data_IF_718659623385
#
_entry.id   IF_718659623385
#
_cell.length_a   1.000
_cell.length_b   1.000
_cell.length_c   1.000
_cell.angle_alpha   90.00
_cell.angle_beta   90.00
_cell.angle_gamma   90.00
#
_symmetry.space_group_name_H-M   'P 1'
#
loop_
_entity.id
_entity.type
_entity.pdbx_description
1 polymer ?
#
# COMPACT_ATOMS: atom_id res chain seq x y z
N UNK A 1 15.33 24.16 13.45
CA UNK A 1 15.42 23.03 12.77
C UNK A 1 13.87 22.67 12.21
N UNK A 2 13.80 22.87 10.68
CA UNK A 2 12.27 22.63 10.66
C UNK A 2 11.68 21.11 10.13
N UNK A 3 11.01 21.00 11.08
CA UNK A 3 10.26 19.49 10.64
C UNK A 3 9.71 19.93 9.86
N UNK A 4 10.23 18.97 8.86
CA UNK A 4 9.75 18.88 7.33
C UNK A 4 8.56 17.85 7.53
N UNK A 5 7.45 18.32 7.27
CA UNK A 5 6.29 17.17 7.49
C UNK A 5 6.78 16.02 6.43
N UNK A 6 5.98 15.06 6.97
CA UNK A 6 6.01 14.05 6.14
C UNK A 6 5.24 14.06 5.06
N UNK A 7 6.26 13.48 4.41
CA UNK A 7 5.41 13.59 2.47
C UNK A 7 4.16 12.76 2.46
N UNK A 8 2.75 13.83 2.42
CA UNK A 8 1.41 13.01 2.16
C UNK A 8 0.81 12.09 3.29
N UNK A 9 1.42 12.74 4.53
CA UNK A 9 1.48 12.12 5.96
C UNK A 9 1.81 10.93 6.26
N UNK A 10 2.17 10.61 5.44
CA UNK A 10 3.04 8.68 5.55
C UNK A 10 3.85 9.05 6.46
N UNK A 11 3.43 7.72 7.29
CA UNK A 11 4.20 7.31 8.70
C UNK A 11 5.63 7.15 8.20
N UNK A 12 6.94 7.41 8.27
CA UNK A 12 8.04 6.88 7.73
C UNK A 12 8.33 5.37 8.72
N UNK A 13 8.76 4.40 8.03
CA UNK A 13 8.84 3.01 8.35
C UNK A 13 9.97 3.52 9.87
N UNK A 14 10.85 3.95 9.59
CA UNK A 14 12.18 4.08 10.65
C UNK A 14 11.18 4.52 11.95
N UNK A 15 9.78 5.36 11.81
CA UNK A 15 9.63 5.87 13.12
C UNK A 15 8.46 4.92 13.79
N UNK A 16 8.26 4.06 12.87
CA UNK A 16 7.21 2.79 13.39
C UNK A 16 7.54 1.95 13.38
N UNK A 17 8.54 1.58 13.28
CA UNK A 17 9.34 0.30 13.57
C UNK A 17 10.69 0.24 13.75
N UNK A 18 11.60 1.66 13.79
CA UNK A 18 12.71 2.43 14.59
C UNK A 18 13.95 2.12 13.85
N UNK A 19 13.67 1.18 12.89
CA UNK A 19 14.71 1.06 11.54
C UNK A 19 13.96 1.27 9.58
N UNK A 20 15.44 1.99 9.04
CA UNK A 20 14.83 2.41 7.77
C UNK A 20 14.93 1.00 6.94
N UNK A 21 13.95 1.25 5.66
CA UNK A 21 13.90 0.14 4.82
C UNK A 21 15.22 -0.35 4.29
N UNK A 22 15.22 -1.44 4.06
CA UNK A 22 16.70 -2.52 3.54
C UNK A 22 17.16 -2.36 1.79
N UNK A 23 15.31 -1.99 1.35
CA UNK A 23 15.28 -2.00 0.02
C UNK A 23 15.83 -0.45 -0.77
N UNK A 24 16.82 -0.83 -1.89
CA UNK A 24 17.56 0.24 -2.16
C UNK A 24 17.25 0.56 -3.37
N UNK A 25 16.20 -0.33 -4.27
CA UNK A 25 16.17 0.27 -5.36
C UNK A 25 15.28 0.91 -5.92
N UNK A 26 14.84 2.20 -5.98
CA UNK A 26 13.97 3.58 -6.62
C UNK A 26 13.12 2.86 -8.00
N UNK A 27 11.93 3.30 -7.49
CA UNK A 27 10.72 3.53 -8.84
C UNK A 27 11.20 4.32 -9.41
N UNK A 28 11.13 4.05 -10.90
CA UNK A 28 11.07 5.42 -11.75
C UNK A 28 10.05 6.37 -11.42
N UNK A 29 9.86 7.67 -11.75
CA UNK A 29 8.73 8.23 -11.34
C UNK A 29 8.73 9.24 -12.52
N UNK A 30 7.35 9.82 -12.57
CA UNK A 30 6.08 9.25 -11.94
C UNK A 30 5.83 8.12 -11.75
N UNK A 31 5.45 7.33 -11.10
CA UNK A 31 4.97 5.93 -11.10
C UNK A 31 3.21 5.81 -11.74
N UNK A 32 2.89 4.86 -12.58
CA UNK A 32 1.74 4.93 -13.53
C UNK A 32 0.69 3.65 -13.21
N UNK A 33 1.20 3.39 -11.77
CA UNK A 33 0.23 1.77 -11.38
C UNK A 33 0.06 1.47 -9.95
N UNK A 34 -1.31 1.43 -9.27
CA UNK A 34 -1.35 1.22 -7.90
C UNK A 34 -2.10 -0.13 -8.06
N UNK A 35 -1.77 -0.68 -6.91
CA UNK A 35 -2.43 -2.40 -6.91
C UNK A 35 -2.67 -2.14 -5.39
N UNK A 36 -4.23 -2.37 -5.76
CA UNK A 36 -5.00 -2.48 -3.89
C UNK A 36 -4.64 -3.93 -3.58
N UNK A 37 -4.45 -3.88 -2.44
CA UNK A 37 -4.12 -5.45 -1.50
C UNK A 37 -5.07 -5.35 -0.35
N UNK A 38 -4.97 -6.60 0.45
CA UNK A 38 -5.15 -6.29 1.54
C UNK A 38 -4.36 -7.97 2.33
N UNK A 39 -4.17 -7.57 4.14
CA UNK A 39 -3.18 -8.20 4.24
C UNK A 39 -3.54 -9.62 5.19
N UNK A 40 -5.27 -9.71 4.74
CA UNK A 40 -6.07 -10.81 6.16
C UNK A 40 -5.00 -11.07 7.28
N UNK A 41 -5.10 -9.86 7.71
CA UNK A 41 -4.79 -10.13 9.37
C UNK A 41 -6.16 -9.38 10.09
N UNK A 42 -6.09 -9.31 11.28
CA UNK A 42 -6.66 -8.21 11.91
C UNK A 42 -6.99 -7.15 11.28
N UNK A 43 -7.88 -6.18 11.75
CA UNK A 43 -8.05 -4.89 11.94
C UNK A 43 -7.54 -4.42 12.53
N UNK A 44 -7.02 -3.06 12.36
CA UNK A 44 -7.00 -2.29 13.75
C UNK A 44 -7.38 -0.61 13.66
N UNK A 45 -8.04 -0.07 15.13
CA UNK A 45 -8.19 1.08 15.08
C UNK A 45 -7.25 2.32 16.23
N UNK A 46 -6.48 1.65 16.51
CA UNK A 46 -5.13 2.61 17.28
C UNK A 46 -4.27 2.91 16.72
N UNK A 47 -3.27 3.63 16.94
CA UNK A 47 -1.94 4.02 16.20
C UNK A 47 -1.12 1.99 16.68
N UNK A 48 -0.80 2.42 18.06
CA UNK A 48 -0.10 1.24 18.66
C UNK A 48 -0.72 -0.81 17.90
N UNK A 49 -1.97 -0.36 17.88
CA UNK A 49 -2.36 -1.97 17.26
C UNK A 49 -2.25 -1.91 15.50
N UNK A 50 -2.19 -0.83 14.86
CA UNK A 50 -1.77 -1.02 13.60
C UNK A 50 -0.02 -0.69 13.30
N UNK A 51 0.81 -0.50 14.03
CA UNK A 51 1.94 -0.14 14.34
C UNK A 51 2.15 -2.19 14.48
N UNK A 52 1.84 -2.47 15.44
CA UNK A 52 2.52 -4.18 15.53
C UNK A 52 1.67 -4.71 14.75
N UNK A 53 0.71 -5.18 13.95
CA UNK A 53 0.23 -5.30 12.51
C UNK A 53 1.14 -5.26 11.35
N UNK A 54 1.48 -4.00 11.20
CA UNK A 54 2.50 -3.90 10.25
C UNK A 54 3.93 -4.36 10.74
N UNK A 55 4.55 -4.63 11.88
CA UNK A 55 5.37 -4.71 12.48
C UNK A 55 5.32 -6.29 12.51
N UNK A 56 4.42 -7.17 12.66
CA UNK A 56 4.33 -8.45 12.60
C UNK A 56 4.69 -8.99 10.92
N UNK A 57 3.78 -8.45 9.89
CA UNK A 57 3.97 -8.27 8.55
C UNK A 57 5.32 -8.12 8.16
N UNK A 58 6.29 -7.21 8.39
CA UNK A 58 7.71 -6.50 7.91
C UNK A 58 8.62 -8.01 8.60
N UNK A 59 7.98 -8.65 10.05
CA UNK A 59 9.25 -9.54 10.74
C UNK A 59 8.56 -11.12 9.97
N UNK A 60 7.33 -10.88 9.76
CA UNK A 60 7.31 -12.34 9.04
C UNK A 60 7.80 -12.61 7.95
N UNK A 61 8.02 -11.62 7.02
CA UNK A 61 8.16 -11.14 5.51
C UNK A 61 9.84 -12.08 5.81
N UNK A 62 10.97 -10.47 6.08
CA UNK A 62 12.24 -11.15 6.46
C UNK A 62 12.44 -12.39 7.09
N UNK A 63 11.50 -12.90 8.47
CA UNK A 63 12.07 -14.19 8.89
C UNK A 63 11.92 -15.52 8.67
N UNK A 64 10.18 -15.38 7.64
CA UNK A 64 9.94 -16.51 7.77
C UNK A 64 9.88 -16.70 5.88
N UNK A 65 9.24 -15.56 5.37
CA UNK A 65 9.40 -15.17 3.79
C UNK A 65 10.89 -15.41 3.21
N UNK A 66 11.65 -15.12 4.26
CA UNK A 66 13.17 -15.03 3.46
C UNK A 66 12.93 -13.24 2.25
N UNK A 67 12.43 -12.52 2.52
CA UNK A 67 12.47 -11.46 2.04
C UNK A 67 13.57 -10.21 2.50
N UNK A 68 14.35 -9.46 1.41
CA UNK A 68 15.00 -8.49 2.23
C UNK A 68 14.85 -7.73 2.90
N UNK A 69 13.32 -7.01 2.84
CA UNK A 69 12.42 -6.61 3.32
C UNK A 69 11.03 -6.53 3.09
N UNK A 70 10.12 -5.77 4.05
CA UNK A 70 8.84 -5.53 3.48
C UNK A 70 8.62 -5.56 1.89
N UNK A 71 7.47 -6.32 1.55
CA UNK A 71 6.90 -6.56 0.27
C UNK A 71 6.32 -5.10 0.09
N UNK A 72 5.15 -4.81 0.66
CA UNK A 72 4.35 -3.93 0.23
C UNK A 72 4.81 -2.70 0.32
N UNK A 73 4.23 -1.82 -0.97
CA UNK A 73 4.99 -0.51 -1.03
C UNK A 73 4.63 0.37 0.60
N UNK A 74 2.75 0.34 0.81
CA UNK A 74 2.61 1.56 1.56
C UNK A 74 1.28 0.54 2.57
N UNK A 75 0.80 0.68 3.74
CA UNK A 75 0.14 0.09 4.28
C UNK A 75 -0.57 1.23 5.03
N UNK A 76 -1.86 0.79 4.99
CA UNK A 76 -3.12 1.36 5.04
C UNK A 76 -3.80 1.07 6.62
N UNK A 77 -3.81 1.58 7.47
CA UNK A 77 -4.37 0.90 8.77
C UNK A 77 -5.93 1.69 8.79
N UNK A 78 -6.76 0.71 9.64
CA UNK A 78 -8.29 1.12 10.22
C UNK A 78 -8.58 2.53 10.71
N UNK A 79 -6.69 3.02 11.56
CA UNK A 79 -7.11 4.96 12.27
C UNK A 79 -6.82 5.18 11.36
N UNK A 80 -6.88 5.48 10.14
CA UNK A 80 -6.80 5.92 8.77
C UNK A 80 -5.16 6.77 8.81
N UNK A 81 -4.49 5.77 8.67
CA UNK A 81 -3.09 6.09 8.74
C UNK A 81 -2.36 5.22 7.81
N UNK A 82 -1.56 6.07 7.14
CA UNK A 82 -0.63 5.39 5.67
C UNK A 82 0.72 5.55 6.34
N UNK A 83 1.33 4.04 5.94
CA UNK A 83 2.34 3.77 6.83
C UNK A 83 3.31 2.88 5.58
N UNK A 84 4.82 3.30 5.81
CA UNK A 84 5.63 3.36 4.69
C UNK A 84 6.29 2.03 5.00
N UNK A 85 6.25 0.98 3.89
CA UNK A 85 6.64 -0.20 3.83
C UNK A 85 7.85 0.07 3.14
N UNK A 86 8.32 -0.32 1.54
CA UNK A 86 9.17 -0.36 0.73
C UNK A 86 9.11 1.08 0.23
N UNK A 87 7.79 2.07 0.57
CA UNK A 87 7.63 3.24 -0.05
C UNK A 87 7.61 3.38 -1.43
N UNK A 88 8.08 4.41 -2.27
CA UNK A 88 8.62 4.72 -3.42
C UNK A 88 9.30 3.87 -4.14
N UNK A 89 10.45 3.06 -3.07
CA UNK A 89 10.92 1.72 -3.80
C UNK A 89 10.59 0.53 -4.47
N UNK A 90 11.50 0.11 -5.12
CA UNK A 90 11.01 -1.41 -6.25
C UNK A 90 10.73 -2.75 -4.74
N UNK A 91 9.53 -2.63 -4.78
CA UNK A 91 8.94 -3.56 -3.31
C UNK A 91 8.81 -5.11 -4.11
N UNK A 92 8.08 -6.10 -3.74
CA UNK A 92 7.72 -7.66 -3.36
C UNK A 92 6.68 -7.80 -3.21
N UNK A 93 5.55 -6.99 -3.80
CA UNK A 93 4.25 -7.78 -3.76
C UNK A 93 3.25 -7.86 -4.86
N UNK A 94 3.69 -7.55 -5.77
CA UNK A 94 2.97 -8.65 -6.85
C UNK A 94 4.05 -8.56 -8.38
N UNK A 95 4.16 -9.86 -8.32
CA UNK A 95 4.86 -10.83 -9.08
C UNK A 95 4.92 -9.76 -10.76
N UNK A 96 5.77 -9.56 -11.21
CA UNK A 96 6.00 -9.26 -12.49
C UNK A 96 5.60 -7.76 -12.87
N UNK A 97 5.34 -6.57 -11.72
CA UNK A 97 4.69 -5.47 -11.64
C UNK A 97 5.48 -4.48 -10.16
N UNK A 98 6.32 -5.47 -9.99
CA UNK A 98 7.36 -4.64 -8.43
C UNK A 98 7.67 -3.48 -9.06
N UNK A 99 8.82 -3.50 -10.20
CA UNK A 99 9.35 -2.29 -10.79
C UNK A 99 8.58 -1.29 -11.27
N UNK A 100 7.19 -1.20 -11.46
CA UNK A 100 6.73 -0.51 -12.22
C UNK A 100 5.48 -0.29 -11.55
N UNK A 101 5.05 -0.08 -10.40
CA UNK A 101 3.97 0.11 -9.35
C UNK A 101 4.17 0.23 -7.67
N UNK A 102 3.54 0.50 -7.54
CA UNK A 102 3.12 0.54 -5.76
C UNK A 102 2.49 -0.23 -5.31
N UNK A 103 1.91 -1.13 -4.17
CA UNK A 103 0.84 -1.51 -3.75
C UNK A 103 0.22 -0.28 -2.51
N UNK A 104 -0.69 -0.38 -2.31
CA UNK A 104 -1.62 -0.04 -0.76
C UNK A 104 -2.36 -1.34 -0.81
N UNK A 105 -1.98 -1.52 0.79
CA UNK A 105 -2.44 -3.03 1.32
C UNK A 105 -3.27 -2.26 2.77
N UNK A 106 -4.51 -2.76 2.19
CA UNK A 106 -5.04 -2.30 3.86
C UNK A 106 -5.37 -3.12 4.85
N UNK A 107 -5.19 -3.12 5.84
CA UNK A 107 -4.39 -4.18 7.55
C UNK A 107 -5.75 -4.58 7.36
N UNK A 108 -6.59 -5.66 7.29
CA UNK A 108 -7.75 -6.50 7.65
C UNK A 108 -7.87 -7.03 6.50
N UNK A 109 -8.80 -7.55 6.76
CA UNK A 109 -9.76 -9.05 5.43
C UNK A 109 -11.14 -7.88 4.95
N UNK A 110 -10.82 -8.44 3.88
CA UNK A 110 -11.94 -6.89 3.24
C UNK A 110 -12.82 -7.97 2.08
N UNK A 111 -12.96 -9.90 2.02
CA UNK A 111 -13.76 -10.20 1.42
C UNK A 111 -15.28 -10.03 1.55
N UNK A 112 -15.84 -9.93 2.75
CA UNK A 112 -16.97 -9.61 3.30
C UNK A 112 -17.36 -8.09 3.73
N UNK A 113 -16.43 -7.21 4.09
CA UNK A 113 -16.77 -6.04 4.67
C UNK A 113 -15.49 -5.23 3.73
N UNK A 114 -16.28 -3.84 4.12
CA UNK A 114 -15.52 -2.50 3.68
C UNK A 114 -14.42 -2.33 4.79
N UNK A 115 -12.98 -2.05 4.70
CA UNK A 115 -12.30 -1.17 5.52
C UNK A 115 -12.93 0.19 6.16
N UNK A 116 -11.98 0.47 7.33
CA UNK A 116 -12.83 2.05 7.74
C UNK A 116 -13.53 3.51 7.02
N UNK A 117 -14.18 3.69 7.54
CA UNK A 117 -14.65 5.33 6.01
C UNK A 117 -12.52 6.10 6.34
N UNK A 118 -12.05 6.08 7.72
CA UNK A 118 -10.89 6.67 7.38
C UNK A 118 -9.95 6.15 6.84
N UNK A 119 -9.47 5.09 6.80
CA UNK A 119 -8.48 4.05 6.24
C UNK A 119 -8.79 4.15 4.53
N UNK A 120 -10.28 4.40 4.13
CA UNK A 120 -10.70 4.59 2.58
C UNK A 120 -10.39 6.16 2.38
N UNK A 121 -10.76 6.87 3.37
CA UNK A 121 -10.44 8.35 2.70
C UNK A 121 -8.52 8.40 2.77
N UNK A 122 -8.26 7.97 3.66
CA UNK A 122 -6.44 8.21 3.41
C UNK A 122 -5.91 7.58 2.35
N UNK A 123 -6.27 6.37 2.20
CA UNK A 123 -6.01 5.90 0.70
C UNK A 123 -6.29 7.19 -0.29
N UNK A 124 -7.32 7.71 -0.42
CA UNK A 124 -7.79 8.22 -1.91
C UNK A 124 -6.99 9.97 -1.52
N UNK A 125 -6.71 10.08 -0.31
CA UNK A 125 -5.97 11.69 -0.04
C UNK A 125 -4.71 11.07 -0.02
N UNK A 126 -3.74 9.86 0.02
CA UNK A 126 -2.67 9.57 -0.59
C UNK A 126 -2.29 9.69 -1.91
N UNK A 127 -3.28 8.87 -2.48
CA UNK A 127 -3.25 8.94 -4.05
C UNK A 127 -3.16 10.20 -4.79
N UNK A 128 -4.07 11.62 -4.07
CA UNK A 128 -4.16 12.97 -4.61
C UNK A 128 -2.83 13.41 -4.19
N UNK A 129 -2.45 13.54 -3.00
CA UNK A 129 -1.13 14.04 -2.51
C UNK A 129 -0.20 13.60 -3.28
N UNK A 130 0.17 11.93 -3.94
CA UNK A 130 1.47 11.40 -4.50
C UNK A 130 1.21 11.79 -5.79
N UNK A 131 -0.23 12.64 -6.34
CA UNK A 131 0.00 13.14 -8.31
C UNK A 131 0.46 14.35 -7.79
N UNK A 132 0.25 15.04 -7.07
CA UNK A 132 0.40 16.22 -6.62
C UNK A 132 1.72 16.68 -5.82
N UNK A 133 2.66 16.09 -5.67
CA UNK A 133 3.83 15.66 -5.37
C UNK A 133 4.82 14.94 -6.68
N UNK A 134 3.96 15.10 -7.64
CA UNK A 134 4.89 14.08 -8.80
C UNK A 134 5.99 12.55 -8.73
N UNK A 135 4.77 12.24 -7.63
CA UNK A 135 5.53 10.91 -7.31
C UNK A 135 4.61 9.71 -7.89
N UNK A 136 3.52 10.01 -8.00
CA UNK A 136 2.46 9.10 -9.03
C UNK A 136 1.89 10.20 -10.23
N UNK A 137 1.84 9.24 -11.21
CA UNK A 137 1.35 10.10 -12.72
C UNK A 137 -0.40 10.66 -12.35
N UNK A 138 -0.42 11.84 -13.50
CA UNK A 138 -2.20 12.25 -12.76
C UNK A 138 -2.75 11.19 -13.46
N UNK A 139 -1.98 10.47 -14.79
CA UNK A 139 -3.34 9.44 -15.52
C UNK A 139 -2.68 7.44 -15.14
N UNK A 140 -2.37 7.69 -13.67
CA UNK A 140 -2.22 6.79 -13.28
C UNK A 140 -3.49 5.55 -13.24
N UNK A 141 -3.00 4.30 -13.31
CA UNK A 141 -4.28 3.31 -13.62
C UNK A 141 -3.96 2.99 -12.17
N UNK A 142 -5.28 2.42 -11.39
CA UNK A 142 -5.55 1.66 -9.90
C UNK A 142 -6.21 0.25 -10.88
N UNK A 143 -5.84 -0.84 -9.64
CA UNK A 143 -6.34 -2.23 -10.33
C UNK A 143 -6.44 -2.91 -8.87
N UNK A 144 -7.34 -3.78 -8.84
CA UNK A 144 -7.04 -4.46 -7.67
C UNK A 144 -5.83 -6.22 -7.45
N UNK A 145 -5.17 -6.50 -6.42
CA UNK A 145 -4.39 -7.57 -6.77
C UNK A 145 -4.50 -8.48 -7.46
N UNK A 146 -6.04 -9.43 -7.37
CA UNK A 146 -6.68 -9.86 -8.32
C UNK A 146 -6.79 -10.19 -9.96
N UNK A 147 -6.50 -8.93 -10.01
CA UNK A 147 -6.43 -8.64 -11.52
C UNK A 147 -5.31 -9.09 -12.12
N UNK A 148 -3.81 -9.08 -11.54
CA UNK A 148 -2.69 -9.58 -12.25
C UNK A 148 -2.21 -10.62 -11.28
N UNK A 149 -2.92 -10.94 -10.24
CA UNK A 149 -2.56 -12.74 -9.93
C UNK A 149 -3.53 -13.16 -9.17
N UNK A 150 -3.30 -14.36 -9.75
CA UNK A 150 -4.42 -15.75 -9.28
C UNK A 150 -4.57 -15.23 -7.31
N UNK A 151 -5.18 -14.78 -6.89
CA UNK A 151 -5.30 -14.48 -5.48
C UNK A 151 -6.59 -14.07 -5.13
N UNK A 152 -6.83 -13.84 -3.62
CA UNK A 152 -8.66 -13.13 -3.21
C UNK A 152 -7.87 -12.01 -2.64
N UNK A 153 -6.82 -11.40 -3.15
CA UNK A 153 -6.98 -10.09 -2.18
C UNK A 153 -7.08 -9.06 -3.47
N UNK A 154 -7.88 -8.01 -3.26
CA UNK A 154 -8.20 -7.28 -1.90
C UNK A 154 -9.41 -7.74 -0.83
N UNK A 155 -9.73 -8.81 -1.65
CA UNK A 155 -11.02 -9.59 -1.27
C UNK A 155 -12.37 -8.69 -1.70
N UNK A 156 -13.55 -9.78 -2.17
CA UNK A 156 -14.76 -9.34 -3.16
C UNK A 156 -15.07 -8.09 -3.15
N UNK A 157 -15.46 -7.54 -1.36
CA UNK A 157 -15.95 -6.19 -0.93
C UNK A 157 -15.39 -5.26 -1.65
N UNK A 158 -13.81 -5.25 -1.07
CA UNK A 158 -13.02 -4.09 -1.52
C UNK A 158 -12.77 -3.87 -2.52
N UNK A 159 -12.61 -4.97 -3.52
CA UNK A 159 -12.72 -4.96 -4.89
C UNK A 159 -14.23 -4.45 -6.04
N UNK A 160 -15.03 -4.59 -5.48
CA UNK A 160 -16.51 -3.97 -5.76
C UNK A 160 -16.25 -2.75 -5.35
N UNK A 161 -15.23 -1.85 -4.41
CA UNK A 161 -15.53 -0.81 -3.72
C UNK A 161 -14.95 0.29 -4.55
N UNK A 162 -13.29 -0.58 -5.44
CA UNK A 162 -12.46 0.42 -6.09
C UNK A 162 -12.41 0.24 -6.99
N UNK A 163 -13.36 -0.75 -7.63
CA UNK A 163 -14.12 -0.15 -9.16
C UNK A 163 -14.87 0.68 -9.58
N UNK A 164 -15.05 1.76 -8.20
CA UNK A 164 -16.06 2.66 -8.63
C UNK A 164 -14.78 3.72 -8.57
N UNK A 165 -14.03 3.64 -7.66
CA UNK A 165 -12.68 4.95 -7.60
C UNK A 165 -12.40 5.36 -9.20
N UNK A 166 -11.96 6.61 -9.14
CA UNK A 166 -11.19 7.14 -10.30
C UNK A 166 -9.99 6.25 -10.60
N UNK A 167 -9.80 6.15 -12.14
CA UNK A 167 -8.15 5.28 -12.56
C UNK A 167 -8.57 4.14 -12.14
N UNK A 168 -9.43 3.30 -11.98
CA UNK A 168 -10.08 2.00 -11.85
C UNK A 168 -9.75 1.79 -13.77
N UNK A 169 -8.78 0.52 -13.57
CA UNK A 169 -8.66 -0.28 -15.46
C UNK A 169 -9.21 -1.59 -15.01
N UNK A 170 -10.17 -1.35 -15.47
CA UNK A 170 -10.95 -3.00 -16.14
C UNK A 170 -10.18 -4.05 -16.80
N UNK A 171 -9.57 -3.55 -18.09
CA UNK A 171 -8.74 -4.46 -19.18
C UNK A 171 -7.44 -4.21 -18.62
N UNK A 172 -6.41 -4.99 -18.29
CA UNK A 172 -4.93 -4.72 -17.88
C UNK A 172 -4.26 -5.94 -18.67
N UNK A 173 -4.66 -6.08 -19.51
CA UNK A 173 -4.03 -6.72 -20.99
C UNK A 173 -2.98 -6.01 -21.27
N UNK A 174 -2.79 -4.57 -21.36
CA UNK A 174 -1.74 -3.92 -21.55
C UNK A 174 -0.68 -3.04 -20.51
N UNK A 175 -0.77 -3.68 -19.21
CA UNK A 175 -0.20 -2.90 -18.22
C UNK A 175 0.98 -4.00 -17.93
#
# INVERSE_FOLDING_TARGET
MLIVAPECDVMPIAQWEGSPSKRQIELVKPVTLVVVQHTVTKECSTDADCEKIANGIRSFQINDVKFDDIGQSFLIGGNGKVYEGAGWRVGAHTLGYNDKSISMSFLGDFREKLPSEQALKAAQDFLSCSVDNNNLNGEYYLVGHMQLSATLSPGATLQSHIETWPHWLNDTSNI
#
